data_IF_730785937135
#
_entry.id   IF_730785937135
#
_cell.length_a   1.000
_cell.length_b   1.000
_cell.length_c   1.000
_cell.angle_alpha   90.00
_cell.angle_beta   90.00
_cell.angle_gamma   90.00
#
_symmetry.space_group_name_H-M   'P 1'
#
loop_
_entity.id
_entity.type
_entity.pdbx_description
1 polymer ?
#
# COMPACT_ATOMS: atom_id res chain seq x y z
N UNK A 1 1.80 8.48 -26.71
CA UNK A 1 2.77 8.36 -25.44
C UNK A 1 1.61 7.39 -24.77
N UNK A 2 2.78 6.45 -23.72
CA UNK A 2 2.30 6.02 -22.44
C UNK A 2 2.41 6.38 -21.50
N UNK A 3 0.99 7.01 -20.57
CA UNK A 3 1.75 7.67 -19.27
C UNK A 3 1.72 6.62 -18.10
N UNK A 4 2.16 6.91 -17.04
CA UNK A 4 2.13 6.13 -15.70
C UNK A 4 1.97 7.12 -14.46
N UNK A 5 1.11 7.44 -14.09
CA UNK A 5 0.62 8.22 -12.93
C UNK A 5 1.42 7.76 -11.42
N UNK A 6 2.38 7.80 -10.87
CA UNK A 6 3.04 7.51 -9.89
C UNK A 6 4.31 7.19 -9.90
N UNK A 7 4.86 8.15 -8.87
CA UNK A 7 5.98 7.12 -8.60
C UNK A 7 6.95 6.17 -7.59
N UNK A 8 5.66 5.78 -6.96
CA UNK A 8 5.67 4.59 -6.11
C UNK A 8 6.03 3.22 -6.43
N UNK A 9 6.46 2.69 -5.74
CA UNK A 9 6.95 1.59 -6.28
C UNK A 9 5.77 0.06 -7.37
N UNK A 10 4.41 0.63 -6.69
CA UNK A 10 3.27 0.11 -7.89
C UNK A 10 3.88 0.92 -9.40
N UNK A 11 3.68 2.29 -9.70
CA UNK A 11 4.23 2.93 -10.73
C UNK A 11 5.76 2.34 -11.33
N UNK A 12 6.80 2.40 -10.73
CA UNK A 12 7.72 1.67 -10.78
C UNK A 12 7.90 0.29 -11.42
N UNK A 13 7.29 -0.17 -11.02
CA UNK A 13 7.14 -1.73 -11.50
C UNK A 13 6.31 -1.92 -12.83
N UNK A 14 5.27 -0.79 -12.57
CA UNK A 14 4.35 -1.03 -14.31
C UNK A 14 5.74 -0.32 -14.92
N UNK A 15 6.04 0.75 -14.95
CA UNK A 15 7.34 1.14 -16.22
C UNK A 15 8.35 -0.36 -16.28
N UNK A 16 8.33 -0.65 -15.18
CA UNK A 16 9.41 -1.71 -15.20
C UNK A 16 8.93 -3.06 -16.45
N UNK A 17 8.36 -3.20 -15.92
CA UNK A 17 7.09 -4.36 -17.28
C UNK A 17 7.22 -3.96 -18.65
N UNK A 18 6.48 -2.59 -18.42
CA UNK A 18 6.15 -2.22 -19.86
C UNK A 18 7.13 -1.98 -20.70
N UNK A 19 8.33 -1.38 -20.47
CA UNK A 19 9.82 -0.95 -21.14
C UNK A 19 9.59 -2.06 -22.08
N UNK A 20 9.62 -3.74 -21.77
CA UNK A 20 9.64 -4.95 -22.79
C UNK A 20 8.61 -4.41 -23.54
N UNK A 21 7.77 -4.09 -24.09
CA UNK A 21 6.76 -3.56 -24.67
C UNK A 21 6.65 -2.51 -25.91
N UNK A 22 6.78 -1.45 -25.10
CA UNK A 22 6.68 -0.11 -25.46
C UNK A 22 8.49 0.73 -25.03
N UNK A 23 8.50 1.58 -26.28
CA UNK A 23 9.81 2.69 -26.12
C UNK A 23 9.70 4.00 -25.08
N UNK A 24 8.11 4.27 -25.81
CA UNK A 24 7.98 5.77 -25.22
C UNK A 24 7.07 5.92 -24.19
N UNK A 25 7.49 5.79 -22.94
CA UNK A 25 7.29 5.71 -21.24
C UNK A 25 7.48 7.11 -20.36
N UNK A 26 6.33 7.42 -19.93
CA UNK A 26 6.80 8.26 -19.37
C UNK A 26 6.04 7.94 -17.91
N UNK A 27 6.58 8.03 -16.34
CA UNK A 27 6.37 8.20 -15.15
C UNK A 27 5.91 10.06 -14.89
N UNK A 28 4.44 10.07 -14.27
CA UNK A 28 4.20 11.30 -14.33
C UNK A 28 4.02 10.99 -12.59
N UNK A 29 4.66 12.45 -11.91
CA UNK A 29 4.79 11.98 -10.34
C UNK A 29 4.50 13.92 -9.90
N UNK A 30 3.85 14.30 -8.95
CA UNK A 30 3.22 15.67 -7.98
C UNK A 30 4.71 16.23 -7.31
N UNK A 31 5.59 14.81 -7.28
CA UNK A 31 6.83 15.71 -6.27
C UNK A 31 7.41 16.61 -7.49
N UNK A 32 8.80 17.21 -6.39
CA UNK A 32 9.27 18.04 -6.89
C UNK A 32 10.84 16.69 -7.20
N UNK A 33 11.64 17.15 -8.09
CA UNK A 33 13.11 16.40 -8.32
C UNK A 33 13.90 17.01 -7.19
N UNK A 34 14.09 15.98 -7.26
CA UNK A 34 15.32 16.40 -5.39
C UNK A 34 14.96 16.90 -4.36
N UNK A 35 13.96 17.16 -4.03
CA UNK A 35 12.95 17.63 -2.66
C UNK A 35 13.74 16.46 -1.42
N UNK A 36 14.51 17.05 -0.96
CA UNK A 36 15.06 16.60 0.17
C UNK A 36 13.82 16.33 1.45
N UNK A 37 13.73 15.27 2.08
CA UNK A 37 12.64 14.90 3.20
C UNK A 37 12.80 16.17 4.50
N UNK A 38 11.40 16.34 4.42
CA UNK A 38 10.98 16.90 6.04
C UNK A 38 10.12 15.54 6.51
N UNK A 39 10.41 14.55 7.45
CA UNK A 39 9.52 13.40 7.83
C UNK A 39 8.81 13.90 8.29
N UNK A 40 7.18 14.16 8.84
CA UNK A 40 6.64 14.07 9.74
C UNK A 40 6.72 13.18 11.17
N UNK A 41 6.90 14.01 12.27
CA UNK A 41 6.94 13.39 13.39
C UNK A 41 6.36 12.26 14.05
N UNK A 42 6.80 10.72 14.12
CA UNK A 42 6.59 9.81 14.48
C UNK A 42 5.42 10.24 15.70
N UNK A 43 5.69 11.01 16.30
CA UNK A 43 4.62 11.39 17.48
C UNK A 43 3.63 12.25 17.30
N UNK A 44 3.17 13.07 15.48
CA UNK A 44 2.17 13.45 15.26
C UNK A 44 1.98 12.63 15.12
N UNK A 45 1.98 11.67 14.67
CA UNK A 45 1.28 10.43 13.97
C UNK A 45 0.61 9.71 14.62
N UNK A 46 1.17 9.18 16.32
CA UNK A 46 0.68 8.75 17.22
C UNK A 46 -0.48 9.19 17.81
N UNK A 47 -0.16 11.11 18.06
CA UNK A 47 -1.12 11.95 18.66
C UNK A 47 -2.49 11.88 17.90
N UNK A 48 -2.47 12.22 16.57
CA UNK A 48 -3.75 12.52 15.52
C UNK A 48 -4.74 11.82 16.01
N UNK A 49 -5.91 11.61 16.25
CA UNK A 49 -7.13 10.72 16.11
C UNK A 49 -7.78 10.70 14.79
N UNK A 50 -7.69 11.21 13.98
CA UNK A 50 -8.31 11.78 12.64
C UNK A 50 -7.65 12.56 11.80
N UNK A 51 -7.82 12.67 10.56
CA UNK A 51 -7.20 13.11 9.48
C UNK A 51 -6.23 12.50 8.31
N UNK A 52 -5.78 13.56 7.43
CA UNK A 52 -4.46 13.22 7.15
C UNK A 52 -3.21 13.55 7.35
N UNK A 53 -2.70 12.58 7.27
CA UNK A 53 -0.85 13.00 8.13
C UNK A 53 0.03 12.63 6.71
N UNK A 54 0.30 14.08 6.21
CA UNK A 54 1.07 13.99 5.00
C UNK A 54 2.91 13.88 5.46
N UNK A 55 3.22 13.52 4.53
CA UNK A 55 4.90 12.96 4.64
C UNK A 55 5.09 13.58 3.40
N UNK A 56 4.93 15.30 3.27
CA UNK A 56 5.66 16.47 1.68
C UNK A 56 6.53 17.04 2.24
N UNK A 57 6.86 17.88 1.69
CA UNK A 57 7.08 19.66 1.72
C UNK A 57 5.81 20.08 1.88
N UNK A 58 5.41 20.95 2.95
CA UNK A 58 4.89 21.80 3.24
C UNK A 58 4.21 22.96 1.90
N UNK A 59 5.31 23.10 0.94
CA UNK A 59 4.95 23.71 -0.46
C UNK A 59 3.99 22.50 -1.52
N UNK A 60 4.09 21.68 -1.72
CA UNK A 60 3.65 20.47 -2.58
C UNK A 60 2.24 20.58 -1.89
N UNK A 61 2.24 20.32 -0.57
CA UNK A 61 0.81 19.32 0.09
C UNK A 61 -0.51 21.18 0.17
N UNK A 62 0.49 22.25 0.43
CA UNK A 62 -0.47 23.47 0.27
C UNK A 62 -0.66 23.68 -1.29
N UNK A 63 0.01 23.68 -2.73
CA UNK A 63 -0.50 23.42 -3.70
C UNK A 63 -1.86 22.89 -4.11
N UNK A 64 -1.35 21.40 -3.76
CA UNK A 64 -2.58 20.04 -4.08
C UNK A 64 -4.08 20.52 -3.44
N UNK A 65 -3.57 21.34 -1.84
CA UNK A 65 -4.97 21.74 -1.64
C UNK A 65 -5.68 22.66 -1.59
N UNK A 66 -4.94 23.30 -2.42
CA UNK A 66 -5.99 24.51 -3.36
C UNK A 66 -6.55 24.04 -4.72
N UNK A 67 -5.60 23.09 -5.20
CA UNK A 67 -6.73 22.48 -6.45
C UNK A 67 -7.68 21.52 -5.98
N UNK A 68 -7.60 21.37 -5.03
CA UNK A 68 -8.21 19.63 -4.33
C UNK A 68 -8.81 20.05 -2.81
N UNK A 69 -9.95 20.36 -2.29
CA UNK A 69 -10.28 19.97 -1.01
C UNK A 69 -10.47 18.69 -0.04
N UNK A 70 -9.87 18.43 0.90
CA UNK A 70 -10.70 16.82 1.28
C UNK A 70 -11.26 16.98 2.51
N UNK A 71 -11.99 17.01 2.88
CA UNK A 71 -12.81 16.90 4.10
C UNK A 71 -12.90 15.25 4.77
N UNK A 72 -12.31 14.37 5.82
CA UNK A 72 -11.96 13.59 6.75
C UNK A 72 -12.60 13.40 8.35
N UNK A 73 -13.75 12.16 7.91
CA UNK A 73 -14.26 11.64 9.08
C UNK A 73 -14.18 10.36 9.53
N UNK A 74 -13.77 10.40 10.88
CA UNK A 74 -14.11 9.18 11.15
C UNK A 74 -12.60 7.79 10.74
N UNK A 75 -11.59 8.85 10.29
CA UNK A 75 -10.76 7.69 9.83
C UNK A 75 -9.41 8.51 9.73
N UNK A 76 -8.23 7.87 9.38
CA UNK A 76 -6.98 8.53 9.34
C UNK A 76 -6.12 7.85 8.63
N UNK A 77 -5.18 8.56 7.82
CA UNK A 77 -4.34 7.51 6.77
C UNK A 77 -2.99 8.33 6.12
N UNK A 78 -2.09 7.68 6.14
CA UNK A 78 -0.99 8.39 5.60
C UNK A 78 -0.61 8.83 4.11
N UNK A 79 -0.19 9.88 3.72
CA UNK A 79 0.31 10.07 2.68
C UNK A 79 1.08 10.61 2.24
N UNK A 80 1.88 10.84 0.87
CA UNK A 80 2.62 11.04 0.45
C UNK A 80 2.84 11.51 -0.96
N UNK A 81 3.06 12.94 -1.61
CA UNK A 81 3.55 13.33 -2.38
C UNK A 81 4.78 13.36 -2.80
N UNK A 82 5.59 12.75 -2.20
CA UNK A 82 7.23 12.68 -2.91
C UNK A 82 7.47 11.70 -3.82
N UNK A 83 8.39 12.02 -4.43
CA UNK A 83 9.13 10.96 -5.09
C UNK A 83 9.08 9.44 -4.58
N UNK A 84 8.50 8.62 -5.10
CA UNK A 84 8.43 7.13 -4.36
C UNK A 84 7.23 7.02 -3.33
N UNK A 85 6.44 8.16 -3.17
CA UNK A 85 5.26 8.01 -2.18
C UNK A 85 5.42 7.20 -0.86
N UNK A 86 4.55 6.74 -0.55
CA UNK A 86 4.66 5.65 0.37
C UNK A 86 5.51 5.01 0.61
N UNK A 87 6.22 4.57 -0.74
CA UNK A 87 7.25 3.32 -0.23
C UNK A 87 8.27 4.08 -0.25
N UNK A 88 8.57 5.25 0.66
CA UNK A 88 9.61 6.08 1.38
C UNK A 88 9.42 6.14 2.82
N UNK A 89 8.18 5.20 3.26
CA UNK A 89 7.94 5.05 4.43
C UNK A 89 6.85 4.10 4.89
N UNK A 90 6.95 2.84 3.97
CA UNK A 90 6.63 1.99 4.39
C UNK A 90 7.38 0.99 5.45
N UNK A 91 6.94 0.02 5.66
CA UNK A 91 7.37 -1.29 7.10
C UNK A 91 8.24 -1.51 6.10
N UNK A 92 9.11 -1.83 5.19
CA UNK A 92 10.27 -2.25 5.05
C UNK A 92 9.96 -3.76 5.11
N UNK A 93 8.58 -4.46 4.63
CA UNK A 93 8.47 -6.00 5.10
C UNK A 93 7.69 -6.52 3.22
N UNK A 94 8.68 -7.54 3.19
CA UNK A 94 8.17 -7.74 2.17
C UNK A 94 8.10 -9.37 2.21
N UNK A 95 6.64 -10.36 2.39
CA UNK A 95 6.59 -11.65 2.25
C UNK A 95 7.01 -12.25 1.01
N UNK A 96 7.59 -13.73 1.51
CA UNK A 96 8.21 -14.92 0.59
C UNK A 96 6.20 -15.03 -0.65
N UNK A 97 7.37 -15.33 -2.12
CA UNK A 97 5.77 -15.09 -2.56
C UNK A 97 5.19 -16.75 -2.69
N UNK A 98 6.06 -17.84 -2.22
CA UNK A 98 5.72 -18.53 -2.05
C UNK A 98 4.36 -19.40 -1.05
N UNK A 99 4.43 -18.29 0.06
CA UNK A 99 3.06 -18.05 1.17
C UNK A 99 1.89 -17.88 1.01
N UNK A 100 1.96 -16.93 -0.39
CA UNK A 100 0.53 -16.12 -0.75
C UNK A 100 -0.41 -17.61 -0.99
N UNK A 101 -1.62 -17.58 -0.44
CA UNK A 101 -2.81 -18.22 -0.98
C UNK A 101 -3.13 -17.30 -2.27
N UNK A 102 -2.87 -18.12 -3.13
CA UNK A 102 -2.95 -17.63 -4.95
C UNK A 102 -4.21 -17.96 -5.60
N UNK A 103 -4.98 -18.84 -4.54
CA UNK A 103 -6.00 -19.21 -5.06
C UNK A 103 -6.95 -18.52 -5.74
N UNK A 104 -7.29 -17.35 -4.79
CA UNK A 104 -8.05 -16.16 -5.26
C UNK A 104 -7.54 -15.24 -6.31
N UNK A 105 -6.22 -15.94 -6.81
CA UNK A 105 -5.45 -14.88 -7.86
C UNK A 105 -5.91 -15.50 -9.42
N UNK A 106 -6.28 -14.70 -10.51
CA UNK A 106 -6.37 -15.12 -11.59
C UNK A 106 -5.27 -15.87 -12.23
N UNK A 107 -4.49 -16.83 -11.68
CA UNK A 107 -2.73 -17.57 -12.27
C UNK A 107 -3.35 -18.44 -12.73
N UNK A 108 -2.82 -18.80 -13.99
CA UNK A 108 -2.46 -19.74 -14.47
C UNK A 108 -0.67 -20.48 -13.90
N UNK A 109 -0.83 -21.79 -13.51
CA UNK A 109 0.55 -22.36 -12.72
C UNK A 109 1.71 -21.75 -13.46
N UNK A 110 1.30 -22.02 -14.86
CA UNK A 110 2.55 -21.72 -16.14
C UNK A 110 3.26 -20.48 -15.71
N UNK A 111 2.03 -19.46 -15.91
CA UNK A 111 2.61 -18.34 -15.39
C UNK A 111 3.01 -17.49 -14.31
N UNK A 112 2.85 -18.61 -13.04
CA UNK A 112 3.03 -18.22 -12.27
C UNK A 112 4.88 -18.04 -12.13
N UNK A 113 5.34 -19.19 -12.50
CA UNK A 113 6.96 -19.30 -12.71
C UNK A 113 7.39 -18.21 -13.26
N UNK A 114 6.96 -18.05 -14.19
CA UNK A 114 7.58 -16.25 -14.92
C UNK A 114 7.15 -15.22 -13.89
N UNK A 115 6.23 -15.29 -13.63
CA UNK A 115 5.68 -13.90 -12.59
C UNK A 115 6.77 -13.76 -11.43
N UNK A 116 7.21 -15.04 -11.24
CA UNK A 116 8.22 -14.96 -10.09
C UNK A 116 9.57 -14.79 -10.30
N UNK A 117 10.13 -15.35 -11.19
CA UNK A 117 11.35 -14.73 -11.68
C UNK A 117 11.41 -13.51 -11.87
N UNK A 118 10.30 -12.94 -12.64
CA UNK A 118 10.46 -11.77 -12.44
C UNK A 118 10.27 -10.70 -11.34
N UNK A 119 9.59 -11.30 -10.13
CA UNK A 119 9.83 -10.65 -9.16
C UNK A 119 11.48 -10.64 -8.41
N UNK A 120 11.87 -11.79 -8.19
CA UNK A 120 13.24 -12.27 -7.79
C UNK A 120 13.86 -11.04 -8.55
N UNK A 121 13.93 -10.95 -10.09
CA UNK A 121 14.39 -9.98 -10.82
C UNK A 121 14.55 -8.44 -10.27
N UNK A 122 13.11 -8.40 -10.42
CA UNK A 122 12.94 -6.79 -9.85
C UNK A 122 13.44 -6.15 -8.17
N UNK A 123 13.38 -7.56 -6.94
CA UNK A 123 13.78 -7.54 -5.86
C UNK A 123 15.12 -7.14 -5.84
N UNK A 124 16.07 -7.79 -6.90
CA UNK A 124 17.35 -7.89 -7.04
C UNK A 124 17.92 -6.50 -7.25
N UNK A 125 17.03 -5.84 -8.04
CA UNK A 125 16.95 -4.43 -8.57
C UNK A 125 17.03 -3.38 -7.50
N UNK A 126 15.76 -3.52 -6.64
CA UNK A 126 15.55 -2.94 -5.55
C UNK A 126 16.13 -2.66 -4.59
N UNK A 127 16.98 -4.02 -3.99
CA UNK A 127 17.97 -4.53 -2.47
C UNK A 127 18.69 -4.67 -3.04
N UNK A 128 19.56 -4.34 -4.39
CA UNK A 128 21.47 -5.03 -4.23
C UNK A 128 21.37 -5.71 -4.30
N UNK A 129 21.07 -6.83 -3.32
CA UNK A 129 21.14 -8.25 -2.88
C UNK A 129 20.31 -9.17 -3.33
N UNK A 130 21.29 -10.25 -3.71
CA UNK A 130 19.94 -11.78 -3.35
C UNK A 130 19.52 -12.00 -2.30
N UNK A 131 18.02 -11.88 -2.35
CA UNK A 131 17.42 -12.63 -0.35
C UNK A 131 17.32 -14.14 -0.72
N UNK A 132 18.30 -14.81 -0.25
CA UNK A 132 17.97 -16.16 0.01
C UNK A 132 16.60 -16.01 0.97
N UNK A 133 15.47 -16.40 0.41
CA UNK A 133 14.80 -16.96 1.32
C UNK A 133 14.93 -18.67 1.75
N UNK A 134 14.34 -18.59 3.24
CA UNK A 134 14.65 -19.64 4.31
C UNK A 134 14.21 -20.63 3.64
N UNK A 135 14.68 -21.91 3.62
CA UNK A 135 14.06 -23.18 2.65
C UNK A 135 12.90 -23.76 3.30
N UNK A 136 11.60 -24.15 3.01
CA UNK A 136 10.48 -24.49 2.61
C UNK A 136 10.22 -25.21 4.48
N UNK A 137 10.65 -25.88 4.64
CA UNK A 137 11.11 -26.86 6.06
C UNK A 137 11.06 -26.00 7.29
N UNK A 138 11.59 -24.38 7.02
CA UNK A 138 11.68 -24.13 8.15
C UNK A 138 10.30 -23.36 8.99
N UNK A 139 10.05 -23.72 10.22
CA UNK A 139 9.52 -23.52 11.11
C UNK A 139 8.42 -21.97 10.99
N UNK A 140 6.80 -21.71 10.41
CA UNK A 140 6.40 -20.71 10.76
C UNK A 140 7.02 -19.08 10.68
N UNK A 141 8.24 -19.11 11.23
CA UNK A 141 8.75 -17.57 11.58
C UNK A 141 9.60 -17.12 10.47
N UNK A 142 10.41 -17.84 9.58
CA UNK A 142 11.44 -17.12 8.55
C UNK A 142 11.00 -16.76 7.15
N UNK A 143 9.58 -16.92 6.96
CA UNK A 143 8.99 -16.51 5.48
C UNK A 143 8.68 -14.88 4.94
N UNK A 144 9.77 -13.71 6.50
CA UNK A 144 9.21 -12.41 5.66
C UNK A 144 10.58 -11.75 5.80
N UNK A 145 11.17 -11.02 4.93
CA UNK A 145 12.36 -9.96 4.91
C UNK A 145 11.84 -8.59 5.68
N UNK A 146 12.55 -8.49 6.43
CA UNK A 146 12.66 -6.53 6.97
C UNK A 146 13.78 -6.15 6.17
N UNK A 147 13.54 -5.26 5.80
CA UNK A 147 14.34 -4.31 5.32
C UNK A 147 14.97 -3.64 6.65
N UNK A 148 16.11 -2.89 6.66
CA UNK A 148 17.04 -2.13 7.77
C UNK A 148 16.37 -0.78 7.00
N UNK A 149 15.78 0.18 7.99
CA UNK A 149 15.51 1.74 7.53
C UNK A 149 16.23 2.81 6.75
N UNK A 150 17.40 2.44 6.64
CA UNK A 150 18.14 3.00 6.15
C UNK A 150 17.80 2.18 4.63
N UNK A 151 17.80 1.45 4.31
CA UNK A 151 17.70 0.59 3.06
C UNK A 151 16.19 0.86 2.32
N UNK A 152 15.00 1.08 3.04
CA UNK A 152 13.57 1.43 2.95
C UNK A 152 14.04 2.63 1.92
N UNK A 153 14.30 3.25 1.81
CA UNK A 153 14.91 4.99 0.99
C UNK A 153 15.77 4.54 -0.53
N UNK A 154 16.51 3.61 -0.10
CA UNK A 154 17.73 3.25 -1.17
C UNK A 154 16.64 2.11 -2.51
N UNK A 155 15.38 1.86 -1.89
CA UNK A 155 14.86 1.02 -2.40
C UNK A 155 14.62 1.57 -3.86
N UNK A 156 13.46 2.94 -3.20
CA UNK A 156 12.71 3.22 -4.59
C UNK A 156 13.60 3.88 -6.00
N UNK A 157 14.78 4.55 -4.77
CA UNK A 157 16.04 5.36 -5.59
C UNK A 157 16.76 3.99 -6.42
N UNK A 158 16.87 3.02 -6.40
CA UNK A 158 17.53 1.68 -7.19
C UNK A 158 16.68 1.59 -7.98
N UNK A 159 15.25 0.96 -8.06
CA UNK A 159 14.65 1.35 -8.67
C UNK A 159 14.16 2.71 -9.92
N UNK A 160 14.73 3.63 -9.54
CA UNK A 160 14.43 4.34 -10.42
C UNK A 160 15.65 5.07 -11.19
N UNK A 161 16.75 4.61 -10.94
CA UNK A 161 18.12 4.48 -11.10
C UNK A 161 18.15 3.64 -12.76
N UNK A 162 17.58 2.43 -12.22
CA UNK A 162 17.45 1.49 -13.25
C UNK A 162 16.95 1.55 -14.39
N UNK A 163 15.38 2.22 -14.26
CA UNK A 163 14.77 2.64 -15.35
C UNK A 163 15.38 4.26 -16.03
N UNK A 164 15.71 4.69 -15.48
CA UNK A 164 16.45 5.75 -16.15
C UNK A 164 17.46 5.51 -17.01
N UNK A 165 18.32 4.47 -16.50
CA UNK A 165 19.40 3.90 -17.44
C UNK A 165 18.63 3.04 -18.80
N UNK A 166 17.17 2.64 -18.83
CA UNK A 166 16.33 2.01 -19.59
C UNK A 166 15.33 2.92 -20.11
N UNK A 167 15.64 4.72 -20.23
CA UNK A 167 15.46 5.16 -21.38
C UNK A 167 13.76 5.61 -21.14
N UNK A 168 13.57 5.17 -19.96
CA UNK A 168 12.05 5.59 -19.35
C UNK A 168 12.13 7.32 -18.84
N UNK A 169 11.38 8.35 -19.24
CA UNK A 169 11.26 9.44 -19.01
C UNK A 169 10.02 9.67 -17.90
N UNK A 170 10.74 10.66 -17.17
CA UNK A 170 10.26 11.26 -15.51
C UNK A 170 10.06 13.15 -15.64
N UNK A 171 8.40 13.05 -15.72
CA UNK A 171 8.04 14.62 -15.40
C UNK A 171 7.71 14.50 -14.25
N UNK A 172 7.97 15.86 -13.40
CA UNK A 172 7.67 16.28 -11.45
C UNK A 172 6.90 17.17 -11.78
N UNK A 173 6.67 17.49 -10.71
CA UNK A 173 5.80 18.87 -10.55
C UNK A 173 4.14 19.07 -10.90
N UNK A 174 3.90 17.72 -11.01
CA UNK A 174 2.65 17.18 -12.56
C UNK A 174 1.62 16.43 -11.47
N UNK A 175 0.26 17.38 -11.12
CA UNK A 175 -0.69 16.62 -10.34
C UNK A 175 -1.84 16.17 -11.16
N UNK A 176 -1.89 14.84 -11.68
CA UNK A 176 -3.56 14.55 -12.58
C UNK A 176 -4.41 14.72 -11.76
N UNK A 177 -5.39 16.03 -12.39
CA UNK A 177 -6.69 16.37 -11.85
C UNK A 177 -7.92 15.39 -12.28
N UNK A 178 -7.54 15.36 -13.63
CA UNK A 178 -8.77 14.83 -14.79
C UNK A 178 -8.22 13.64 -15.72
N UNK A 179 -9.17 12.74 -16.41
CA UNK A 179 -8.81 11.91 -17.93
C UNK A 179 -10.39 12.34 -18.33
N UNK A 180 -10.24 12.94 -19.62
CA UNK A 180 -11.20 13.61 -20.51
C UNK A 180 -10.86 12.43 -21.36
N UNK A 181 -11.77 10.92 -21.44
CA UNK A 181 -11.65 9.77 -22.12
C UNK A 181 -12.06 9.32 -23.42
N UNK A 182 -12.86 10.56 -23.67
CA UNK A 182 -13.65 11.01 -25.28
C UNK A 182 -12.97 11.73 -25.78
N UNK A 183 -11.69 12.21 -25.33
CA UNK A 183 -10.64 12.80 -26.61
C UNK A 183 -9.55 12.57 -25.86
N UNK A 184 -8.93 11.34 -25.52
CA UNK A 184 -7.97 10.16 -24.83
C UNK A 184 -6.91 11.54 -24.38
N UNK A 185 -7.44 12.46 -23.31
CA UNK A 185 -6.47 13.79 -22.82
C UNK A 185 -6.05 13.21 -21.40
N UNK A 186 -5.23 13.54 -20.66
CA UNK A 186 -5.45 13.93 -18.96
C UNK A 186 -4.87 15.53 -19.17
N UNK A 187 -5.77 15.80 -18.00
CA UNK A 187 -5.68 17.55 -17.64
C UNK A 187 -4.66 16.94 -16.37
N UNK A 188 -3.76 17.64 -16.23
CA UNK A 188 -2.93 18.01 -15.21
C UNK A 188 -2.58 19.24 -14.77
N UNK A 189 -2.22 19.31 -13.28
CA UNK A 189 -1.70 20.90 -12.76
C UNK A 189 -0.21 20.76 -12.70
N UNK A 190 0.62 21.64 -13.05
CA UNK A 190 1.58 22.70 -13.17
C UNK A 190 1.94 22.64 -11.27
N UNK A 191 2.32 22.07 -10.57
CA UNK A 191 2.54 22.38 -9.24
C UNK A 191 3.89 23.84 -9.22
N UNK A 192 4.41 24.00 -10.25
CA UNK A 192 5.64 25.13 -10.65
C UNK A 192 4.62 26.84 -10.56
N UNK A 193 4.25 26.03 -11.66
CA UNK A 193 3.57 27.43 -12.63
C UNK A 193 2.27 27.79 -11.97
N UNK A 194 1.96 27.12 -11.41
CA UNK A 194 0.13 27.03 -11.46
C UNK A 194 -0.50 26.88 -12.44
N UNK A 195 -0.25 26.32 -13.68
CA UNK A 195 -0.82 26.16 -14.81
C UNK A 195 -1.74 24.72 -15.15
N UNK A 196 -2.50 24.34 -16.43
CA UNK A 196 -3.68 23.16 -16.65
C UNK A 196 -2.64 23.39 -17.99
N UNK A 197 -1.67 21.96 -17.88
CA UNK A 197 -1.60 21.20 -18.90
C UNK A 197 -2.39 19.84 -19.77
N UNK A 198 -2.75 19.94 -21.47
CA UNK A 198 -3.39 18.58 -21.47
C UNK A 198 -2.73 17.93 -22.14
N UNK A 199 -2.27 16.62 -21.84
CA UNK A 199 -1.42 15.91 -22.57
C UNK A 199 -2.42 14.24 -23.47
N UNK A 200 -1.69 14.11 -24.57
CA UNK A 200 -2.64 12.77 -25.40
C UNK A 200 -1.79 11.45 -24.84
N UNK A 201 -3.04 10.72 -24.67
CA UNK A 201 -2.59 9.48 -24.19
C UNK A 201 -2.66 8.38 -25.22
N UNK A 202 -1.96 7.31 -25.35
CA UNK A 202 -2.39 5.98 -26.12
C UNK A 202 -3.16 4.99 -25.06
N UNK A 203 -2.09 5.33 -23.98
CA UNK A 203 -2.56 4.14 -22.75
C UNK A 203 -2.07 4.85 -21.75
N UNK A 204 -3.00 4.65 -20.48
CA UNK A 204 -2.54 4.93 -19.26
C UNK A 204 -2.99 4.03 -17.94
N UNK A 205 -1.50 4.50 -17.22
CA UNK A 205 -1.44 3.75 -16.22
C UNK A 205 -1.63 4.30 -14.93
N UNK A 206 -2.76 3.99 -14.17
CA UNK A 206 -3.18 4.76 -12.70
C UNK A 206 -2.13 4.08 -11.64
N UNK A 207 -1.35 4.41 -11.07
CA UNK A 207 -0.23 3.83 -9.83
C UNK A 207 -0.65 4.99 -9.23
N UNK A 208 -1.86 5.26 -8.79
CA UNK A 208 -1.32 7.02 -7.61
C UNK A 208 -1.26 6.62 -6.06
N UNK A 209 -1.58 5.41 -5.79
CA UNK A 209 -2.30 4.88 -4.48
C UNK A 209 -3.93 4.61 -4.46
N UNK A 210 -4.10 4.14 -3.74
CA UNK A 210 -5.89 3.69 -3.63
C UNK A 210 -6.57 4.90 -3.59
N UNK A 211 -6.06 5.49 -2.59
CA UNK A 211 -7.15 7.17 -2.15
C UNK A 211 -6.94 7.88 -3.34
N UNK A 212 -5.56 8.51 -4.22
CA UNK A 212 -5.91 9.47 -5.36
C UNK A 212 -6.23 8.61 -6.38
N UNK A 213 -6.15 7.33 -6.40
CA UNK A 213 -6.87 6.91 -7.74
C UNK A 213 -8.12 6.89 -7.87
N UNK A 214 -8.81 6.32 -6.43
CA UNK A 214 -10.43 6.51 -6.24
C UNK A 214 -10.67 8.42 -7.03
N UNK A 215 -10.13 9.33 -5.94
CA UNK A 215 -10.41 10.79 -6.65
C UNK A 215 -10.01 10.93 -7.57
N UNK A 216 -9.19 10.46 -8.79
CA UNK A 216 -9.26 10.55 -10.29
C UNK A 216 -9.74 9.90 -10.69
N UNK A 217 -10.26 8.77 -10.07
CA UNK A 217 -11.37 8.20 -10.82
C UNK A 217 -12.85 8.86 -10.91
N UNK A 218 -13.15 9.39 -9.63
CA UNK A 218 -14.69 10.03 -9.56
C UNK A 218 -14.31 11.83 -10.28
N UNK A 219 -13.31 11.80 -9.91
CA UNK A 219 -13.02 13.45 -10.76
C UNK A 219 -13.57 13.24 -13.06
N UNK A 220 -13.03 12.20 -12.72
CA UNK A 220 -13.29 12.24 -14.59
C UNK A 220 -13.98 11.26 -14.82
N UNK A 221 -14.87 10.58 -14.03
CA UNK A 221 -16.49 9.65 -14.62
C UNK A 221 -17.29 9.83 -13.87
N UNK A 222 -18.76 10.22 -14.37
CA UNK A 222 -19.64 10.70 -13.91
C UNK A 222 -20.66 9.83 -12.99
N UNK A 223 -20.40 8.48 -13.54
CA UNK A 223 -21.07 7.38 -13.31
C UNK A 223 -20.86 6.96 -11.90
N UNK A 224 -19.57 7.11 -11.41
CA UNK A 224 -19.20 6.90 -10.05
C UNK A 224 -19.24 7.75 -9.24
N UNK A 225 -20.18 7.76 -8.03
CA UNK A 225 -21.21 8.77 -7.13
C UNK A 225 -20.15 8.59 -6.24
N UNK A 226 -19.44 7.49 -5.38
CA UNK A 226 -18.54 7.24 -4.33
C UNK A 226 -18.06 6.19 -4.58
N UNK A 227 -16.46 5.84 -4.18
CA UNK A 227 -16.15 4.70 -3.80
C UNK A 227 -15.41 4.40 -2.42
N UNK A 228 -15.44 2.65 -2.64
CA UNK A 228 -14.98 1.50 -1.36
C UNK A 228 -13.74 1.58 -1.52
N UNK A 229 -13.04 1.76 -0.52
CA UNK A 229 -11.78 1.14 -0.58
C UNK A 229 -11.66 0.36 0.81
N UNK A 230 -11.20 -0.86 0.73
CA UNK A 230 -11.37 -1.43 2.16
C UNK A 230 -9.71 -2.09 3.00
N UNK A 231 -9.92 -1.87 3.39
CA UNK A 231 -8.66 -2.15 4.58
C UNK A 231 -8.50 -3.51 5.45
N UNK A 232 -7.04 -3.72 5.29
CA UNK A 232 -6.67 -4.81 6.69
C UNK A 232 -6.24 -3.92 7.84
N UNK A 233 -7.23 -3.51 8.66
CA UNK A 233 -7.66 -2.96 10.20
C UNK A 233 -6.07 -3.42 11.07
N UNK A 234 -5.66 -2.57 11.74
CA UNK A 234 -4.59 -2.95 12.67
C UNK A 234 -5.11 -2.50 13.84
N UNK A 235 -4.33 -3.39 14.73
CA UNK A 235 -4.92 -2.98 16.04
C UNK A 235 -3.89 -3.58 16.99
N UNK A 236 -3.23 -2.78 18.11
CA UNK A 236 -1.79 -3.66 18.84
C UNK A 236 -2.90 -4.70 20.08
N UNK A 237 -1.61 -5.42 20.46
CA UNK A 237 -1.79 -6.01 22.01
C UNK A 237 -1.09 -5.80 22.39
N UNK A 238 -0.80 -6.36 23.93
CA UNK A 238 0.26 -6.26 24.64
C UNK A 238 0.41 -8.08 24.58
N UNK A 239 1.45 -9.02 24.50
CA UNK A 239 1.78 -10.14 24.87
C UNK A 239 2.82 -10.39 25.50
N UNK A 240 2.42 -11.74 26.66
CA UNK A 240 3.59 -12.40 27.24
C UNK A 240 3.69 -13.80 26.76
N UNK A 241 5.02 -13.63 26.84
CA UNK A 241 5.56 -14.87 26.15
C UNK A 241 6.89 -15.71 27.10
N UNK A 242 6.53 -16.89 27.29
CA UNK A 242 7.21 -17.56 27.93
C UNK A 242 8.53 -17.56 28.31
N UNK A 243 9.13 -17.51 26.86
CA UNK A 243 10.52 -17.24 26.22
C UNK A 243 11.01 -15.93 25.64
N UNK A 244 12.30 -15.88 26.06
CA UNK A 244 12.71 -14.28 25.29
C UNK A 244 12.66 -14.77 23.88
N UNK A 245 12.54 -13.27 23.42
CA UNK A 245 12.43 -13.53 21.45
C UNK A 245 14.14 -12.93 21.53
N UNK A 246 14.75 -13.28 20.72
CA UNK A 246 16.21 -12.50 20.42
C UNK A 246 15.75 -11.56 18.76
N UNK A 247 14.74 -11.78 18.12
CA UNK A 247 14.40 -11.17 16.97
C UNK A 247 13.11 -10.57 16.74
N UNK A 248 12.64 -9.73 16.22
CA UNK A 248 10.92 -9.69 15.74
C UNK A 248 10.51 -10.98 15.11
N UNK A 249 9.21 -11.29 15.51
CA UNK A 249 8.82 -12.76 15.07
C UNK A 249 7.30 -12.16 14.67
N UNK A 250 6.87 -13.08 13.37
CA UNK A 250 5.73 -13.05 12.87
C UNK A 250 5.02 -14.19 12.77
N UNK A 251 3.70 -13.55 13.32
CA UNK A 251 2.42 -15.12 13.13
C UNK A 251 1.37 -15.15 12.46
N UNK A 252 1.04 -15.90 11.53
CA UNK A 252 0.45 -16.01 10.73
C UNK A 252 -0.91 -17.37 11.64
N UNK A 253 -2.18 -17.10 11.70
CA UNK A 253 -3.18 -17.62 12.20
C UNK A 253 -4.15 -17.68 11.20
N UNK A 254 -4.67 -19.02 11.16
CA UNK A 254 -5.58 -19.68 9.57
C UNK A 254 -6.57 -20.25 10.31
N UNK A 255 -8.00 -20.27 10.99
CA UNK A 255 -8.64 -21.48 11.59
C UNK A 255 -10.14 -20.91 11.30
N UNK A 256 -10.93 -21.46 10.86
CA UNK A 256 -12.27 -21.77 10.14
C UNK A 256 -12.60 -20.39 9.84
N UNK A 257 -12.32 -19.99 8.60
CA UNK A 257 -12.08 -18.87 7.78
C UNK A 257 -11.58 -17.50 8.54
N UNK A 258 -10.87 -17.42 9.91
CA UNK A 258 -10.56 -16.44 10.52
C UNK A 258 -8.78 -16.25 10.51
N UNK A 259 -8.68 -15.23 9.69
CA UNK A 259 -7.44 -15.03 9.20
C UNK A 259 -6.46 -13.44 9.61
N UNK A 260 -5.51 -14.43 10.78
CA UNK A 260 -4.82 -12.94 11.49
C UNK A 260 -3.63 -13.30 11.03
N UNK A 261 -3.04 -11.85 11.00
CA UNK A 261 -1.34 -12.05 11.09
C UNK A 261 -1.24 -10.98 12.25
N UNK A 262 -0.08 -11.43 12.71
CA UNK A 262 0.71 -10.20 14.35
C UNK A 262 2.26 -10.61 13.41
N UNK A 263 2.82 -9.08 14.42
CA UNK A 263 4.27 -8.69 14.04
C UNK A 263 4.38 -8.19 15.46
N UNK A 264 5.79 -9.10 16.30
CA UNK A 264 5.55 -8.92 17.69
C UNK A 264 6.92 -8.46 18.01
N UNK A 265 7.09 -7.06 18.32
CA UNK A 265 7.84 -6.63 18.56
C UNK A 265 8.32 -6.35 20.44
N UNK A 266 9.38 -6.54 20.60
CA UNK A 266 10.31 -5.86 22.10
C UNK A 266 9.47 -5.22 22.68
N UNK A 267 9.18 -5.11 23.60
CA UNK A 267 7.84 -3.93 24.13
C UNK A 267 9.60 -3.07 25.08
N UNK A 268 10.73 -3.87 25.27
CA UNK A 268 12.13 -2.75 25.62
C UNK A 268 12.69 -2.20 24.88
N UNK A 269 12.73 -2.63 23.47
CA UNK A 269 13.10 -1.73 22.17
C UNK A 269 12.03 -0.56 21.68
N UNK A 270 10.60 -0.46 22.42
CA UNK A 270 9.89 0.34 22.26
C UNK A 270 9.94 1.40 23.18
N UNK A 271 10.07 1.23 24.43
CA UNK A 271 10.28 2.06 25.20
C UNK A 271 11.42 2.56 25.32
N UNK A 272 12.67 2.00 24.42
CA UNK A 272 13.99 2.68 24.50
C UNK A 272 13.88 3.59 23.31
N UNK A 273 13.46 3.61 22.18
CA UNK A 273 12.59 4.50 21.37
C UNK A 273 12.44 5.97 21.80
N UNK A 274 11.19 5.49 23.13
CA UNK A 274 10.55 6.79 23.41
C UNK A 274 11.18 7.27 24.86
N UNK A 275 11.56 6.77 25.44
CA UNK A 275 12.22 7.05 27.14
C UNK A 275 13.30 7.11 27.06
N UNK A 276 14.77 6.33 26.31
CA UNK A 276 16.09 6.28 26.72
C UNK A 276 16.09 4.76 28.24
N UNK A 277 15.39 4.36 27.64
CA UNK A 277 15.23 3.08 28.99
C UNK A 277 15.67 2.06 29.14
N UNK A 278 17.24 2.41 29.07
CA UNK A 278 18.40 1.11 28.68
C UNK A 278 18.70 0.31 29.64
N UNK A 279 18.17 0.56 31.00
CA UNK A 279 18.62 -0.42 32.25
C UNK A 279 18.11 -1.44 32.48
N UNK A 280 16.16 -1.37 32.19
CA UNK A 280 15.27 -2.01 32.96
C UNK A 280 14.88 -3.73 32.13
N UNK A 281 15.65 -4.42 33.24
CA UNK A 281 14.87 -5.83 32.69
C UNK A 281 14.00 -6.55 33.36
N UNK A 282 12.90 -5.68 33.65
CA UNK A 282 11.83 -5.97 34.11
C UNK A 282 10.20 -6.67 32.89
N UNK A 283 11.23 -6.12 31.73
CA UNK A 283 10.10 -6.23 30.54
C UNK A 283 10.76 -7.47 29.72
N UNK A 284 11.44 -8.44 30.01
CA UNK A 284 11.62 -8.94 28.87
C UNK A 284 10.90 -10.26 28.21
N UNK A 285 10.09 -10.92 29.04
CA UNK A 285 8.44 -11.36 27.89
C UNK A 285 7.43 -10.56 27.87
N UNK A 286 7.74 -9.61 28.03
CA UNK A 286 6.61 -8.56 27.46
C UNK A 286 6.86 -7.90 25.85
N UNK A 287 5.84 -8.20 25.28
CA UNK A 287 6.30 -7.51 23.20
C UNK A 287 4.74 -6.83 23.42
N UNK A 288 4.85 -6.17 22.39
CA UNK A 288 3.89 -5.52 21.56
C UNK A 288 3.27 -6.72 20.06
N UNK A 289 2.26 -6.58 19.78
CA UNK A 289 2.02 -7.18 19.14
C UNK A 289 1.06 -6.40 17.78
N UNK A 290 1.86 -6.23 16.56
CA UNK A 290 0.37 -5.25 15.81
C UNK A 290 0.09 -6.22 15.05
N UNK A 291 -1.35 -6.23 15.07
CA UNK A 291 -2.46 -7.16 14.52
C UNK A 291 -2.96 -6.83 13.27
N UNK A 292 -3.51 -7.84 12.27
CA UNK A 292 -4.10 -7.34 11.29
C UNK A 292 -5.36 -8.42 11.00
N UNK A 293 -6.27 -7.56 10.89
CA UNK A 293 -7.62 -8.45 10.33
C UNK A 293 -7.73 -8.82 8.76
N UNK A 294 -8.49 -9.91 7.93
CA UNK A 294 -8.76 -9.47 7.06
C UNK A 294 -9.67 -9.10 6.67
N UNK A 295 -10.07 -8.53 5.43
CA UNK A 295 -10.69 -7.02 4.91
C UNK A 295 -12.66 -7.75 4.90
N UNK A 296 -12.57 -9.06 5.23
CA UNK A 296 -14.23 -9.21 5.14
C UNK A 296 -14.53 -9.11 6.41
N UNK A 297 -13.60 -9.26 7.87
CA UNK A 297 -13.93 -8.67 9.41
C UNK A 297 -13.50 -6.85 9.82
N UNK A 298 -12.62 -6.66 8.76
CA UNK A 298 -12.04 -5.00 8.86
C UNK A 298 -13.12 -4.28 8.32
N UNK A 299 -12.07 -2.83 8.70
CA UNK A 299 -13.10 -1.75 7.98
C UNK A 299 -13.23 -1.40 6.97
N UNK A 300 -13.75 0.07 6.38
CA UNK A 300 -13.52 0.20 5.10
C UNK A 300 -13.88 1.81 5.13
N UNK A 301 -12.85 2.73 3.95
CA UNK A 301 -12.76 4.18 3.75
C UNK A 301 -13.81 4.44 2.48
N UNK A 302 -14.63 5.09 2.92
CA UNK A 302 -15.77 5.60 1.46
C UNK A 302 -15.37 6.80 1.04
N UNK A 303 -15.43 7.29 -0.14
CA UNK A 303 -14.62 8.08 -0.74
C UNK A 303 -15.97 8.92 -1.74
N UNK A 304 -16.44 10.11 -1.67
CA UNK A 304 -17.27 10.98 -2.29
C UNK A 304 -16.95 11.62 -2.77
N UNK A 305 -17.59 12.38 -3.74
CA UNK A 305 -17.22 13.72 -4.65
C UNK A 305 -18.15 14.57 -3.65
N UNK A 306 -17.63 15.85 -3.06
CA UNK A 306 -18.50 16.54 -2.61
C UNK A 306 -18.11 18.26 -3.12
N UNK A 307 -19.45 18.53 -4.35
CA UNK A 307 -18.97 19.65 -5.12
C UNK A 307 -18.10 19.47 -6.17
N UNK A 308 -17.17 20.18 -6.61
CA UNK A 308 -16.37 20.20 -7.87
C UNK A 308 -15.36 19.95 -7.70
N UNK A 309 -14.40 20.25 -6.45
CA UNK A 309 -13.35 20.23 -7.15
C UNK A 309 -12.93 19.54 -4.71
N UNK A 310 -13.83 19.29 -4.26
CA UNK A 310 -13.83 18.56 -3.38
C UNK A 310 -14.43 17.05 -2.69
N UNK A 311 -13.12 16.82 -1.89
CA UNK A 311 -14.16 14.88 -1.36
C UNK A 311 -14.25 15.09 0.33
N UNK A 312 -15.54 14.38 0.31
CA UNK A 312 -15.76 13.50 1.64
C UNK A 312 -15.09 12.03 1.93
N UNK A 313 -13.90 11.93 3.07
CA UNK A 313 -13.43 10.97 3.09
C UNK A 313 -13.86 10.15 4.68
N UNK A 314 -14.87 9.06 4.31
CA UNK A 314 -15.45 8.91 5.70
C UNK A 314 -15.18 7.20 6.25
N UNK A 315 -14.08 6.95 7.15
CA UNK A 315 -14.19 5.88 7.65
C UNK A 315 -15.45 5.16 8.18
N UNK A 316 -15.87 3.64 7.84
CA UNK A 316 -16.75 2.96 8.61
C UNK A 316 -16.54 1.57 9.15
N UNK A 317 -17.05 1.23 10.33
CA UNK A 317 -16.53 0.14 10.98
C UNK A 317 -17.71 -1.09 10.82
N UNK A 318 -17.33 -2.33 10.08
CA UNK A 318 -18.33 -3.35 10.34
C UNK A 318 -18.80 -3.43 11.64
N UNK A 319 -20.01 -3.95 11.86
CA UNK A 319 -20.50 -4.65 13.32
C UNK A 319 -19.99 -5.53 13.84
N UNK A 320 -19.73 -6.43 13.25
CA UNK A 320 -18.81 -7.52 13.75
C UNK A 320 -17.46 -7.46 14.13
N UNK A 321 -16.69 -5.97 13.75
CA UNK A 321 -15.06 -5.91 14.22
C UNK A 321 -14.81 -6.61 15.62
N UNK A 322 -15.85 -5.84 16.47
CA UNK A 322 -14.78 -6.31 17.77
C UNK A 322 -15.09 -7.32 18.08
N UNK A 323 -16.33 -8.13 17.95
CA UNK A 323 -16.70 -9.87 17.96
C UNK A 323 -15.31 -10.67 17.75
N UNK A 324 -15.31 -10.19 15.95
CA UNK A 324 -14.57 -11.12 15.62
C UNK A 324 -13.33 -11.28 16.32
N UNK A 325 -12.70 -9.77 17.10
CA UNK A 325 -11.37 -9.87 17.46
C UNK A 325 -11.07 -10.84 18.18
N UNK A 326 -12.48 -10.41 19.38
CA UNK A 326 -12.57 -11.39 21.14
C UNK A 326 -12.40 -12.96 20.64
N UNK A 327 -12.92 -13.02 19.15
CA UNK A 327 -13.37 -14.44 18.96
C UNK A 327 -11.72 -14.96 18.71
N UNK A 328 -10.86 -14.58 17.93
CA UNK A 328 -9.51 -14.80 17.39
C UNK A 328 -9.02 -14.77 18.49
N UNK A 329 -8.74 -13.76 19.59
CA UNK A 329 -7.95 -13.51 20.63
C UNK A 329 -7.84 -15.00 22.14
N UNK A 330 -8.98 -15.22 21.66
CA UNK A 330 -9.97 -16.15 22.66
C UNK A 330 -9.20 -17.55 22.25
N UNK A 331 -9.60 -17.63 20.42
CA UNK A 331 -9.25 -18.91 19.91
C UNK A 331 -7.43 -19.08 20.29
N UNK A 332 -6.88 -17.98 19.87
CA UNK A 332 -5.53 -18.19 20.04
C UNK A 332 -4.86 -17.92 21.44
N UNK A 333 -5.39 -17.84 22.42
CA UNK A 333 -5.06 -17.70 23.44
C UNK A 333 -5.28 -19.41 24.30
N UNK A 334 -6.35 -20.39 23.62
CA UNK A 334 -6.56 -21.29 23.67
C UNK A 334 -5.59 -22.18 23.32
N UNK A 335 -4.97 -21.88 22.31
CA UNK A 335 -4.32 -22.83 21.35
C UNK A 335 -3.03 -22.61 21.96
N UNK A 336 -2.62 -21.55 21.80
CA UNK A 336 -1.01 -21.18 22.09
C UNK A 336 -0.39 -21.13 23.69
N UNK A 337 0.60 -22.41 23.60
CA UNK A 337 0.98 -22.65 24.58
C UNK A 337 2.04 -21.48 25.48
N UNK A 338 2.79 -20.80 24.29
CA UNK A 338 3.66 -19.74 24.42
C UNK A 338 3.33 -18.32 24.16
N UNK A 339 2.34 -17.78 23.65
CA UNK A 339 1.98 -16.36 24.05
C UNK A 339 0.65 -16.54 24.63
N UNK A 340 0.40 -15.60 25.18
CA UNK A 340 -0.76 -14.86 25.64
C UNK A 340 -1.35 -13.34 24.91
N UNK A 341 -2.13 -12.94 24.49
CA UNK A 341 -2.67 -11.96 23.75
C UNK A 341 -3.82 -11.01 25.02
N UNK A 342 -2.97 -9.86 25.30
CA UNK A 342 -4.03 -9.07 26.48
C UNK A 342 -4.00 -7.47 25.80
N UNK A 343 -5.27 -7.21 26.04
CA UNK A 343 -5.84 -5.05 25.75
C UNK A 343 -5.43 -4.92 24.32
N UNK A 344 -6.50 -5.47 23.32
CA UNK A 344 -6.56 -5.06 22.32
C UNK A 344 -6.92 -3.27 21.93
N UNK A 345 -5.89 -2.79 21.81
CA UNK A 345 -5.91 -1.32 21.44
C UNK A 345 -5.94 -0.81 19.64
N UNK A 346 -7.00 -0.20 19.53
CA UNK A 346 -7.33 0.08 18.49
C UNK A 346 -7.25 1.31 17.79
N UNK A 347 -6.05 1.15 16.39
CA UNK A 347 -6.02 1.92 15.32
C UNK A 347 -7.48 2.39 15.18
N UNK A 348 -6.93 3.85 14.72
CA UNK A 348 -7.82 4.51 13.36
C UNK A 348 -8.58 3.81 12.23
N UNK A 349 -9.28 3.97 12.29
CA UNK A 349 -9.75 3.69 10.89
C UNK A 349 -8.63 3.90 9.47
N UNK A 350 -8.54 3.04 8.41
CA UNK A 350 -7.23 3.70 7.09
C UNK A 350 -5.71 3.98 8.19
N UNK A 351 -5.55 3.92 9.24
CA UNK A 351 -4.17 3.63 9.43
C UNK A 351 -3.60 2.72 9.80
N UNK A 352 -3.76 1.40 9.54
CA UNK A 352 -3.11 0.40 8.78
C UNK A 352 -2.41 0.44 7.68
N UNK A 353 -2.57 1.86 6.45
CA UNK A 353 -2.38 2.14 5.14
C UNK A 353 -2.10 1.04 4.12
N UNK A 354 -2.87 -0.50 4.87
CA UNK A 354 -3.15 -1.61 4.01
C UNK A 354 -4.61 -1.27 3.05
N UNK A 355 -4.74 -0.15 2.24
CA UNK A 355 -6.00 -0.17 1.71
C UNK A 355 -6.11 -0.21 0.16
N UNK A 356 -7.12 -0.70 -0.16
CA UNK A 356 -7.04 -1.19 -1.68
C UNK A 356 -8.54 -1.86 -2.32
N UNK A 357 -8.53 -2.86 -3.13
CA UNK A 357 -9.69 -3.46 -3.64
C UNK A 357 -11.03 -2.49 -3.78
N UNK A 358 -10.75 -1.29 -4.61
CA UNK A 358 -11.73 -0.60 -4.66
C UNK A 358 -12.27 -0.96 -6.38
N UNK A 359 -11.66 -1.28 -6.87
CA UNK A 359 -11.63 -2.07 -8.53
C UNK A 359 -11.52 -3.13 -8.42
N UNK A 360 -11.79 -4.34 -8.25
CA UNK A 360 -11.31 -5.34 -8.05
C UNK A 360 -11.38 -6.23 -9.38
N UNK A 361 -10.39 -7.18 -9.77
CA UNK A 361 -10.41 -7.59 -10.94
C UNK A 361 -11.56 -8.52 -11.26
N UNK A 362 -12.13 -8.88 -12.50
CA UNK A 362 -13.07 -9.89 -12.77
C UNK A 362 -13.32 -10.26 -14.13
N UNK A 363 -13.73 -11.65 -14.17
CA UNK A 363 -13.97 -11.73 -15.52
C UNK A 363 -15.23 -11.39 -16.78
N UNK A 364 -16.09 -11.17 -15.46
CA UNK A 364 -17.31 -10.69 -15.82
C UNK A 364 -17.53 -9.24 -16.08
N UNK A 365 -17.81 -8.16 -16.89
CA UNK A 365 -17.99 -6.82 -16.98
C UNK A 365 -18.75 -5.93 -15.84
N UNK A 366 -18.84 -5.67 -15.05
CA UNK A 366 -19.76 -4.70 -13.63
C UNK A 366 -19.05 -3.63 -13.53
N UNK A 367 -19.49 -2.72 -13.15
CA UNK A 367 -19.46 -1.32 -12.79
C UNK A 367 -18.43 -1.83 -11.63
N UNK A 368 -17.49 -0.77 -11.33
CA UNK A 368 -16.07 -1.04 -10.06
C UNK A 368 -15.56 -2.22 -10.35
N UNK A 369 -15.01 -2.52 -11.71
CA UNK A 369 -14.49 -3.46 -11.77
C UNK A 369 -13.55 -3.50 -12.59
N UNK A 370 -11.96 -4.09 -12.76
CA UNK A 370 -11.76 -4.03 -14.00
C UNK A 370 -11.31 -5.42 -14.59
N UNK A 371 -10.89 -5.29 -16.03
CA UNK A 371 -10.22 -6.52 -16.66
C UNK A 371 -9.32 -7.18 -15.38
N UNK A 372 -8.97 -8.50 -15.85
CA UNK A 372 -7.77 -9.20 -15.23
C UNK A 372 -6.71 -8.66 -15.36
N UNK A 373 -6.16 -7.67 -17.27
CA UNK A 373 -5.26 -6.91 -17.14
C UNK A 373 -5.30 -5.43 -16.10
N UNK A 374 -5.86 -4.84 -15.29
CA UNK A 374 -6.23 -4.32 -14.95
C UNK A 374 -6.68 -2.91 -15.65
N UNK A 375 -7.51 -2.94 -16.60
CA UNK A 375 -8.25 -2.31 -17.45
C UNK A 375 -9.66 -2.02 -17.23
N UNK A 376 -9.77 -0.59 -16.79
CA UNK A 376 -11.23 -0.21 -16.35
C UNK A 376 -12.66 -0.86 -17.43
N UNK A 377 -13.52 -1.29 -17.07
CA UNK A 377 -14.32 -1.58 -17.50
C UNK A 377 -15.13 -0.21 -18.51
N UNK A 378 -15.90 -0.15 -19.40
CA UNK A 378 -16.02 0.73 -20.00
C UNK A 378 -15.02 1.80 -21.04
N UNK A 379 -13.38 2.05 -20.17
CA UNK A 379 -12.77 3.05 -20.35
C UNK A 379 -11.18 1.92 -21.29
N UNK A 380 -11.41 2.13 -22.59
CA UNK A 380 -10.66 1.36 -22.87
C UNK A 380 -9.42 2.26 -22.51
N UNK A 381 -8.30 1.46 -22.75
CA UNK A 381 -6.63 2.08 -23.21
C UNK A 381 -6.13 2.75 -21.16
N UNK A 382 -7.53 2.65 -20.11
CA UNK A 382 -6.98 2.78 -18.76
C UNK A 382 -7.03 2.22 -18.02
N UNK A 383 -5.58 1.72 -17.71
CA UNK A 383 -5.57 0.62 -16.28
C UNK A 383 -5.27 1.20 -15.07
N UNK A 384 -5.53 0.37 -14.21
CA UNK A 384 -5.28 0.63 -12.29
C UNK A 384 -3.99 -0.02 -12.20
N UNK A 385 -3.13 -0.01 -11.49
CA UNK A 385 -1.81 -0.91 -11.87
C UNK A 385 -1.25 0.00 -9.91
N UNK A 386 -2.04 -0.08 -8.84
CA UNK A 386 -2.15 -0.38 -7.54
C UNK A 386 -2.69 -1.15 -7.00
N UNK A 387 -3.01 -0.99 -5.34
CA UNK A 387 -3.49 -1.87 -5.00
C UNK A 387 -5.11 -1.97 -4.75
N UNK A 388 -5.70 -0.74 -5.86
CA UNK A 388 -6.86 -0.46 -6.38
C UNK A 388 -7.63 -2.12 -7.27
N UNK A 389 -6.95 -2.61 -7.05
CA UNK A 389 -7.66 -4.01 -7.99
C UNK A 389 -7.23 -5.01 -7.71
N UNK A 390 -6.75 -5.26 -6.61
CA UNK A 390 -6.54 -6.38 -5.72
C UNK A 390 -8.23 -7.23 -5.54
N UNK A 391 -8.45 -8.20 -5.69
CA UNK A 391 -9.96 -8.77 -5.11
C UNK A 391 -9.99 -8.60 -4.15
N UNK A 392 -9.54 -8.86 -2.78
CA UNK A 392 -9.20 -8.38 -1.03
C UNK A 392 -7.72 -7.93 -1.10
N UNK A 393 -7.82 -7.13 0.23
CA UNK A 393 -6.38 -7.18 0.91
C UNK A 393 -6.50 -8.42 1.68
N UNK A 394 -5.29 -9.53 1.84
CA UNK A 394 -4.94 -10.20 2.19
C UNK A 394 -3.88 -9.40 3.85
N UNK A 395 -3.78 -10.35 4.82
CA UNK A 395 -3.52 -9.52 6.32
C UNK A 395 -2.22 -9.89 5.97
N UNK A 396 -1.65 -10.24 5.20
CA UNK A 396 0.26 -10.07 5.28
C UNK A 396 0.04 -8.46 4.49
N UNK A 397 1.35 -8.19 4.23
CA UNK A 397 2.18 -7.14 3.54
C UNK A 397 1.82 -7.10 2.37
N UNK A 398 0.63 -5.62 2.30
CA UNK A 398 0.56 -5.72 0.86
C UNK A 398 1.56 -5.32 -0.28
N UNK A 399 2.56 -4.79 -0.35
CA UNK A 399 3.62 -4.68 -0.91
C UNK A 399 3.77 -5.86 -2.33
N UNK A 400 4.06 -6.67 -1.79
CA UNK A 400 4.64 -7.84 -2.43
C UNK A 400 3.44 -8.71 -3.17
N UNK A 401 2.42 -8.60 -2.87
CA UNK A 401 1.00 -8.83 -3.29
C UNK A 401 0.54 -7.79 -4.69
N UNK A 402 0.58 -6.20 -4.11
CA UNK A 402 0.58 -5.66 -5.54
C UNK A 402 1.50 -5.46 -6.37
N UNK A 403 2.82 -5.60 -6.17
CA UNK A 403 4.12 -5.91 -7.42
C UNK A 403 3.84 -7.17 -8.06
N UNK A 404 3.81 -8.28 -7.29
CA UNK A 404 3.16 -9.14 -8.08
C UNK A 404 1.90 -8.95 -9.01
N UNK A 405 1.14 -8.63 -8.47
CA UNK A 405 -0.04 -8.52 -9.51
C UNK A 405 0.37 -7.97 -11.11
N UNK A 406 0.64 -6.49 -10.15
CA UNK A 406 1.35 -5.56 -11.59
C UNK A 406 2.64 -6.24 -12.66
N UNK A 407 2.77 -7.08 -11.97
CA UNK A 407 4.27 -7.77 -12.94
C UNK A 407 3.09 -8.87 -13.87
N UNK A 408 1.70 -9.34 -13.49
CA UNK A 408 0.74 -10.52 -14.04
C UNK A 408 0.45 -9.80 -14.77
N UNK A 409 -0.49 -8.62 -14.64
CA UNK A 409 -1.81 -7.79 -15.10
C UNK A 409 -0.78 -7.18 -16.66
N UNK A 410 0.70 -7.40 -17.14
CA UNK A 410 1.67 -6.74 -18.04
C UNK A 410 2.35 -7.51 -18.37
N UNK A 411 2.08 -9.07 -17.95
CA UNK A 411 3.15 -10.30 -18.75
C UNK A 411 3.00 -10.83 -19.99
#
# INVERSE_FOLDING_TARGET
MIYIIGSSFSGLTTAFILRKKYKNITVISPSRKDETKKSATLLKYLLSLSGEIKFNSKKVSKRIDLIEKTKIKNCKFVSSYQEGGLSNIWGGVLSNIYQYNLKNFPFNKNKLEKIKRQFLHLEKIIFKKNFRYPDKNSSLNKNITLLNFNKKKESVINLKKYLLNKNIKFKYDLYLKKINYKSKKIVLHDLSDNKIIKLNYKKLYISAGPINTAKIILNSFREFKKIKLYETRHFFCLVKKRMSLKKIEYFKFNYDGLKFYSQLYNFRNILNIFFNFKKFNLFKNLFMAQCYLNTQDSSYIEIKKDGKSNFLITGKQKKTFNKRINEILSLYNKKSLDLKFYFPIFNSIGASNHLGASFPMSKKKKKFKTKLNGELYNYKDIYLSDSSVLNEIDVQPITTFTLMNILRMNS
#
